data_IF_304425662576
#
_entry.id   IF_304425662576
#
_cell.length_a   1.000
_cell.length_b   1.000
_cell.length_c   1.000
_cell.angle_alpha   90.00
_cell.angle_beta   90.00
_cell.angle_gamma   90.00
#
_symmetry.space_group_name_H-M   'P 1'
#
loop_
_entity.id
_entity.type
_entity.pdbx_description
1 polymer ?
#
# COMPACT_ATOMS: atom_id res chain seq x y z
N UNK A 1 6.31 -2.03 14.61
CA UNK A 1 7.03 -0.47 13.37
C UNK A 1 7.36 -1.12 12.24
N UNK A 2 7.74 -0.14 11.52
CA UNK A 2 8.96 -0.10 10.28
C UNK A 2 10.30 0.57 10.77
N UNK A 3 11.02 0.29 10.29
CA UNK A 3 12.69 0.94 10.67
C UNK A 3 13.19 1.09 9.75
N UNK A 4 12.85 1.37 8.66
CA UNK A 4 13.15 2.37 7.57
C UNK A 4 14.65 3.08 7.98
N UNK A 5 15.95 2.87 7.63
CA UNK A 5 16.30 3.91 7.50
C UNK A 5 16.90 4.62 6.60
N UNK A 6 16.46 4.72 5.38
CA UNK A 6 16.07 5.44 3.86
C UNK A 6 15.00 5.14 3.14
N UNK A 7 14.71 6.03 1.74
CA UNK A 7 15.15 7.14 1.78
C UNK A 7 14.29 7.97 2.96
N UNK A 8 14.86 9.02 3.20
CA UNK A 8 14.57 10.00 4.32
C UNK A 8 12.56 9.77 4.72
N UNK A 9 11.76 10.54 3.70
CA UNK A 9 10.42 10.17 3.70
C UNK A 9 10.17 8.70 4.36
N UNK A 10 10.93 7.64 4.22
CA UNK A 10 10.17 6.58 5.16
C UNK A 10 10.29 6.45 6.78
N UNK A 11 11.80 7.56 6.76
CA UNK A 11 12.34 7.31 7.62
C UNK A 11 11.61 8.37 8.68
N UNK A 12 10.67 9.66 8.54
CA UNK A 12 9.57 10.13 8.65
C UNK A 12 8.06 9.39 8.91
N UNK A 13 7.77 8.73 7.91
CA UNK A 13 6.82 7.58 8.13
C UNK A 13 6.77 6.98 9.25
N UNK A 14 7.78 6.36 9.17
CA UNK A 14 8.18 5.07 10.27
C UNK A 14 7.92 5.81 11.65
N UNK A 15 8.13 6.90 12.39
CA UNK A 15 8.28 7.65 13.00
C UNK A 15 6.84 8.26 13.22
N UNK A 16 6.17 8.65 12.09
CA UNK A 16 4.88 8.93 12.30
C UNK A 16 3.82 8.17 12.13
N UNK A 17 3.95 6.87 11.99
CA UNK A 17 3.58 5.54 12.55
C UNK A 17 3.54 5.23 13.73
N UNK A 18 4.59 5.66 14.47
CA UNK A 18 5.22 5.35 15.70
C UNK A 18 4.42 6.08 16.85
N UNK A 19 4.21 7.35 16.52
CA UNK A 19 3.24 7.98 17.01
C UNK A 19 1.79 8.26 17.10
N UNK A 20 1.10 7.69 15.47
CA UNK A 20 -0.25 7.19 15.69
C UNK A 20 -0.70 5.98 16.39
N UNK A 21 0.45 5.13 16.16
CA UNK A 21 -0.36 3.71 17.19
C UNK A 21 -0.25 4.27 19.24
N UNK A 22 0.72 5.20 19.45
CA UNK A 22 0.92 5.79 20.56
C UNK A 22 -0.32 6.55 20.64
N UNK A 23 -0.82 7.48 19.58
CA UNK A 23 -1.79 8.39 19.87
C UNK A 23 -2.58 8.50 18.76
N UNK A 24 -3.65 7.77 18.91
CA UNK A 24 -4.61 6.69 18.05
C UNK A 24 -5.82 8.09 17.71
N UNK A 25 -6.27 9.03 18.27
CA UNK A 25 -7.19 10.02 19.05
C UNK A 25 -6.43 11.68 18.44
N UNK A 26 -5.36 11.30 17.77
CA UNK A 26 -4.83 12.92 17.84
C UNK A 26 -4.63 13.29 16.41
N UNK A 27 -4.80 12.08 15.75
CA UNK A 27 -4.72 12.03 14.14
C UNK A 27 -5.58 11.90 12.84
N UNK A 28 -6.32 12.78 12.17
CA UNK A 28 -7.63 12.61 11.66
C UNK A 28 -7.32 11.81 10.20
N UNK A 29 -7.87 11.02 9.86
CA UNK A 29 -8.33 9.95 8.88
C UNK A 29 -7.38 10.90 7.56
N UNK A 30 -8.34 11.77 7.33
CA UNK A 30 -7.34 12.57 6.23
C UNK A 30 -5.93 13.22 6.86
N UNK A 31 -5.29 14.07 7.77
CA UNK A 31 -4.18 14.03 7.81
C UNK A 31 -2.78 12.26 7.39
N UNK A 32 -3.79 11.45 8.25
CA UNK A 32 -3.16 9.99 8.08
C UNK A 32 -3.09 9.67 6.45
N UNK A 33 -3.99 9.66 6.39
CA UNK A 33 -3.82 9.71 4.69
C UNK A 33 -2.82 10.43 3.92
N UNK A 34 -3.07 11.58 3.98
CA UNK A 34 -1.92 12.72 3.63
C UNK A 34 -0.68 12.37 3.75
N UNK A 35 -0.48 11.87 4.83
CA UNK A 35 1.13 11.39 5.25
C UNK A 35 1.43 10.21 4.64
N UNK A 36 0.73 9.38 4.65
CA UNK A 36 0.44 7.84 3.79
C UNK A 36 0.97 8.08 2.55
N UNK A 37 0.39 9.00 1.71
CA UNK A 37 0.28 9.42 0.26
C UNK A 37 1.72 9.90 0.28
N UNK A 38 2.03 11.15 0.52
CA UNK A 38 3.15 11.85 0.99
C UNK A 38 4.92 11.18 0.83
N UNK A 39 4.71 9.73 1.67
CA UNK A 39 5.57 8.94 1.75
C UNK A 39 6.05 8.06 0.26
N UNK A 40 5.47 8.16 -1.03
CA UNK A 40 5.43 7.71 -2.04
C UNK A 40 6.32 8.63 -2.71
N UNK A 41 7.12 8.12 -3.92
CA UNK A 41 7.82 8.90 -5.10
C UNK A 41 8.07 8.25 -6.33
N UNK A 42 8.48 8.81 -7.08
CA UNK A 42 7.97 8.56 -8.68
C UNK A 42 9.48 7.67 -8.36
N UNK A 43 8.82 5.84 -9.49
CA UNK A 43 9.61 4.86 -9.98
C UNK A 43 9.05 4.02 -10.75
N UNK A 44 9.18 3.02 -11.25
CA UNK A 44 8.72 2.43 -12.38
C UNK A 44 7.58 1.43 -11.83
N UNK A 45 6.65 1.78 -12.35
CA UNK A 45 5.45 0.69 -11.72
C UNK A 45 5.58 -0.50 -11.15
N UNK A 46 6.00 -1.42 -11.40
CA UNK A 46 6.45 -2.32 -10.28
C UNK A 46 7.45 -2.34 -8.85
N UNK A 47 7.96 -1.13 -9.46
CA UNK A 47 8.66 -0.99 -8.12
C UNK A 47 7.64 -0.42 -7.24
N UNK A 48 7.27 0.50 -7.61
CA UNK A 48 6.06 1.26 -7.28
C UNK A 48 5.10 0.38 -6.07
N UNK A 49 4.44 -1.04 -6.58
CA UNK A 49 3.88 -1.17 -6.03
C UNK A 49 4.64 -2.19 -4.93
N UNK A 50 5.74 -2.81 -5.05
CA UNK A 50 6.65 -2.77 -3.60
C UNK A 50 7.03 -2.39 -2.94
N UNK A 51 6.69 -0.52 -2.97
CA UNK A 51 7.54 0.35 -2.54
C UNK A 51 5.82 0.32 -2.00
N UNK A 52 5.44 0.70 -2.47
CA UNK A 52 3.44 1.38 -1.84
C UNK A 52 3.18 -0.07 -0.80
N UNK A 53 3.52 -1.57 -1.01
CA UNK A 53 3.24 -2.69 -0.45
C UNK A 53 3.51 -2.87 1.04
N UNK A 54 4.80 -2.10 1.44
CA UNK A 54 5.74 -1.54 2.03
C UNK A 54 5.14 -1.29 2.73
N UNK A 55 4.82 0.43 2.34
CA UNK A 55 4.07 1.92 2.78
C UNK A 55 2.62 1.53 3.61
N UNK A 56 1.61 0.94 3.16
CA UNK A 56 0.22 0.80 2.89
C UNK A 56 0.13 -0.30 4.23
N UNK A 57 0.75 -1.73 4.31
CA UNK A 57 0.72 -2.73 5.07
C UNK A 57 0.49 -2.32 6.53
N UNK A 58 1.53 -1.67 7.18
CA UNK A 58 1.47 -0.96 8.84
C UNK A 58 0.44 -0.09 8.29
N UNK A 59 -0.18 0.98 7.97
CA UNK A 59 -1.03 1.84 7.86
C UNK A 59 -2.19 1.09 7.55
N UNK A 60 -2.79 0.18 6.98
CA UNK A 60 -3.92 -0.72 7.19
C UNK A 60 -4.09 -1.53 8.28
N UNK A 61 -2.96 -1.83 9.00
CA UNK A 61 -3.43 -2.13 10.69
C UNK A 61 -3.71 -1.05 11.39
N UNK A 62 -3.10 0.21 11.39
CA UNK A 62 -3.35 0.97 12.33
C UNK A 62 -4.57 2.00 11.90
N UNK A 63 -5.43 1.71 11.13
CA UNK A 63 -6.47 2.27 10.68
C UNK A 63 -7.25 1.36 9.29
N UNK A 64 -7.67 0.00 9.63
CA UNK A 64 -8.78 -1.14 8.84
C UNK A 64 -9.67 -0.62 7.90
N UNK A 65 -10.27 0.92 8.68
CA UNK A 65 -11.34 1.32 7.77
C UNK A 65 -10.95 2.07 6.41
N UNK A 66 -9.91 2.45 6.48
CA UNK A 66 -9.03 2.91 5.50
C UNK A 66 -8.37 2.12 4.17
N UNK A 67 -8.27 0.96 4.69
CA UNK A 67 -7.80 0.16 3.28
C UNK A 67 -8.25 0.00 2.35
N UNK A 68 -9.56 0.48 1.99
CA UNK A 68 -10.12 0.43 0.55
C UNK A 68 -9.22 2.01 -0.28
N UNK A 69 -9.01 2.67 0.32
CA UNK A 69 -8.44 4.13 0.12
C UNK A 69 -7.09 4.04 -0.21
N UNK A 70 -6.56 3.42 0.92
CA UNK A 70 -4.45 2.83 0.43
C UNK A 70 -4.24 1.37 -0.56
N UNK A 71 -5.21 0.88 -0.58
CA UNK A 71 -4.69 -0.33 -1.77
C UNK A 71 -4.75 0.24 -3.26
N UNK A 72 -5.83 0.71 -3.21
CA UNK A 72 -5.83 2.23 -4.37
C UNK A 72 -4.74 1.95 -5.21
N UNK A 73 -3.70 2.11 -4.36
CA UNK A 73 -2.37 3.19 -4.43
C UNK A 73 -1.57 1.93 -5.53
N UNK A 74 -1.16 0.86 -5.11
CA UNK A 74 -0.31 -0.15 -5.58
C UNK A 74 -1.46 -0.90 -6.94
N UNK A 75 -2.78 -0.75 -6.60
CA UNK A 75 -3.28 -1.21 -7.74
C UNK A 75 -3.79 -0.12 -8.62
N UNK A 76 -3.56 0.88 -8.96
CA UNK A 76 -3.19 1.81 -9.63
C UNK A 76 -1.83 1.76 -10.64
N UNK A 77 -1.07 1.21 -9.77
CA UNK A 77 0.28 1.13 -10.14
C UNK A 77 0.51 -0.30 -10.88
N UNK A 78 -0.50 -1.13 -10.45
CA UNK A 78 -0.33 -2.33 -11.20
C UNK A 78 -1.17 -2.09 -12.44
N UNK A 79 -1.80 -1.67 -13.04
CA UNK A 79 -3.12 -1.38 -13.54
C UNK A 79 -2.29 -0.50 -14.70
N UNK A 80 -1.20 0.61 -14.42
CA UNK A 80 0.09 1.47 -15.33
C UNK A 80 1.00 0.33 -15.50
N UNK A 81 1.40 -0.68 -15.22
CA UNK A 81 2.10 -1.54 -15.03
C UNK A 81 1.49 -2.99 -15.86
N UNK A 82 0.15 -2.60 -16.63
CA UNK A 82 -0.01 -3.60 -17.49
C UNK A 82 -0.90 -4.39 -16.96
N UNK A 83 -1.78 -4.64 -15.84
CA UNK A 83 -2.18 -5.65 -15.04
C UNK A 83 -3.71 -5.43 -15.86
N UNK A 84 -4.29 -6.52 -16.28
CA UNK A 84 -5.81 -6.33 -17.11
C UNK A 84 -6.59 -7.32 -16.03
N UNK A 85 -6.31 -8.04 -15.14
CA UNK A 85 -6.77 -9.01 -14.45
C UNK A 85 -7.11 -8.88 -13.04
N UNK A 86 -8.29 -8.65 -12.54
CA UNK A 86 -8.37 -8.33 -11.09
C UNK A 86 -7.92 -9.95 -10.19
N UNK A 87 -7.72 -11.14 -10.58
CA UNK A 87 -7.49 -11.96 -10.27
C UNK A 87 -6.57 -12.09 -9.43
N UNK A 88 -5.21 -11.36 -10.03
CA UNK A 88 -3.97 -11.78 -9.88
C UNK A 88 -3.32 -10.58 -8.66
N UNK A 89 -3.91 -9.35 -8.40
CA UNK A 89 -4.09 -8.55 -7.68
C UNK A 89 -3.61 -8.81 -6.38
N UNK A 90 -4.76 -10.17 -5.55
CA UNK A 90 -4.20 -10.50 -4.36
C UNK A 90 -2.56 -11.19 -4.53
N UNK A 91 -2.12 -12.51 -5.08
CA UNK A 91 -1.49 -12.94 -6.02
C UNK A 91 -0.06 -11.65 -5.83
N UNK A 92 -0.32 -10.81 -6.40
CA UNK A 92 1.16 -10.28 -6.56
C UNK A 92 1.49 -9.41 -5.14
N UNK A 93 0.77 -9.13 -4.39
CA UNK A 93 0.66 -8.72 -3.11
C UNK A 93 1.19 -9.69 -1.78
N UNK A 94 0.96 -10.79 -2.40
CA UNK A 94 1.67 -11.73 -1.51
C UNK A 94 2.47 -11.97 -2.05
N UNK A 95 3.25 -11.82 -3.14
CA UNK A 95 4.45 -12.17 -3.21
C UNK A 95 5.15 -11.08 -3.11
N UNK A 96 5.00 -9.98 -3.00
CA UNK A 96 5.96 -8.78 -2.51
C UNK A 96 6.09 -9.09 -0.55
N UNK A 97 5.53 -10.01 0.18
CA UNK A 97 5.57 -10.03 1.22
C UNK A 97 6.86 -10.86 1.15
N UNK A 98 7.23 -11.93 0.57
CA UNK A 98 8.18 -12.77 0.26
C UNK A 98 9.40 -12.74 -0.25
N UNK A 99 9.47 -11.36 -1.03
CA UNK A 99 10.35 -11.20 -2.37
C UNK A 99 12.18 -11.01 -1.54
N UNK A 100 12.98 -11.67 -2.06
CA UNK A 100 14.37 -11.46 -1.49
C UNK A 100 15.04 -10.14 -1.16
N UNK A 101 14.72 -9.68 -2.42
CA UNK A 101 15.45 -8.50 -2.70
C UNK A 101 14.27 -7.60 -3.48
N UNK A 102 13.62 -6.71 -2.57
CA UNK A 102 12.45 -5.91 -2.61
C UNK A 102 13.06 -4.22 -2.75
N UNK A 103 12.30 -3.73 -3.80
CA UNK A 103 13.00 -2.15 -3.82
C UNK A 103 12.83 -1.59 -2.46
N UNK A 104 11.69 -1.86 -1.94
CA UNK A 104 11.54 -1.33 -0.01
C UNK A 104 11.34 -2.35 0.53
N UNK A 105 12.24 -2.75 1.78
CA UNK A 105 11.81 -3.71 2.61
C UNK A 105 10.33 -3.58 3.29
N UNK A 106 9.44 -4.54 3.20
CA UNK A 106 8.36 -4.78 4.68
C UNK A 106 8.51 -5.04 5.40
N UNK A 107 8.12 -4.34 6.31
CA UNK A 107 8.25 -4.12 7.87
C UNK A 107 7.90 -6.33 8.49
N UNK A 108 8.09 -6.42 9.58
CA UNK A 108 7.33 -7.74 10.06
C UNK A 108 6.06 -7.50 10.02
N UNK A 109 5.57 -6.23 10.30
CA UNK A 109 3.91 -6.28 10.81
C UNK A 109 3.53 -6.26 9.27
N UNK A 110 4.30 -5.56 8.49
CA UNK A 110 3.71 -5.78 6.88
C UNK A 110 3.33 -6.96 6.34
N UNK A 111 4.15 -7.93 6.69
CA UNK A 111 4.94 -8.67 6.02
C UNK A 111 3.43 -10.02 6.54
N UNK A 112 3.28 -9.66 8.06
CA UNK A 112 1.96 -10.56 8.64
C UNK A 112 0.69 -10.11 7.99
N UNK A 113 0.96 -8.63 7.80
CA UNK A 113 -1.10 -8.60 6.99
C UNK A 113 -1.06 -8.71 5.79
N UNK A 114 0.19 -8.51 4.73
CA UNK A 114 0.58 -9.23 3.24
C UNK A 114 -0.02 -10.83 3.06
N UNK A 115 0.58 -11.15 4.11
CA UNK A 115 0.00 -13.07 4.66
C UNK A 115 -0.94 -13.15 4.84
N UNK A 116 -1.68 -12.81 5.90
CA UNK A 116 -2.77 -13.24 6.51
C UNK A 116 -4.01 -12.61 6.39
N UNK A 117 -3.87 -11.27 6.12
CA UNK A 117 -5.17 -10.36 6.38
C UNK A 117 -5.07 -9.76 4.63
N UNK A 118 -4.54 -9.56 3.83
CA UNK A 118 -4.54 -9.29 2.45
C UNK A 118 -5.01 -10.41 1.36
N UNK A 119 -4.77 -11.60 1.51
CA UNK A 119 -5.25 -12.83 1.02
C UNK A 119 -7.39 -12.67 1.19
N UNK A 120 -7.78 -12.39 2.61
CA UNK A 120 -9.03 -12.14 2.97
C UNK A 120 -9.77 -11.10 2.46
N UNK A 121 -8.66 -10.26 1.62
CA UNK A 121 -9.56 -8.59 1.00
C UNK A 121 -9.63 -8.86 -0.06
N UNK A 122 -9.80 -10.44 -1.03
CA UNK A 122 -10.00 -10.65 -2.12
C UNK A 122 -11.24 -9.91 -3.23
N UNK A 123 -12.61 -9.76 -2.37
CA UNK A 123 -13.96 -9.33 -2.82
C UNK A 123 -13.40 -7.57 -3.02
N UNK A 124 -13.21 -6.64 -2.06
CA UNK A 124 -12.49 -5.52 -1.84
C UNK A 124 -11.64 -4.83 -2.53
N UNK A 125 -10.20 -5.77 -3.27
CA UNK A 125 -9.40 -5.97 -3.71
C UNK A 125 -9.78 -5.87 -5.55
N UNK A 126 -10.59 -6.15 -5.91
CA UNK A 126 -11.16 -6.95 -6.75
C UNK A 126 -11.99 -5.59 -7.48
N UNK A 127 -13.09 -5.48 -6.28
CA UNK A 127 -13.93 -3.86 -6.42
C UNK A 127 -13.10 -2.46 -6.54
N UNK A 128 -12.08 -2.60 -5.68
CA UNK A 128 -10.65 -1.14 -6.55
C UNK A 128 -10.31 -1.54 -7.44
N UNK A 129 -9.98 -2.43 -7.65
CA UNK A 129 -9.34 -2.56 -9.30
C UNK A 129 -10.19 -1.90 -10.54
N UNK A 130 -11.69 -3.09 -10.46
CA UNK A 130 -12.49 -2.48 -11.26
C UNK A 130 -12.85 -1.52 -11.43
N UNK A 131 -13.03 -0.03 -10.13
CA UNK A 131 -13.20 1.39 -10.37
C UNK A 131 -12.18 2.14 -11.07
N UNK A 132 -10.89 1.63 -10.50
CA UNK A 132 -10.04 2.63 -10.74
C UNK A 132 -9.49 1.71 -12.18
N UNK A 133 -9.80 0.87 -13.08
CA UNK A 133 -9.49 0.09 -14.71
C UNK A 133 -10.37 1.18 -15.10
N UNK A 134 -11.52 1.05 -14.69
CA UNK A 134 -12.51 2.09 -14.88
C UNK A 134 -11.99 3.35 -15.24
N UNK A 135 -11.78 3.58 -14.51
CA UNK A 135 -11.39 5.32 -14.14
C UNK A 135 -10.19 5.53 -15.37
N UNK A 136 -9.06 4.82 -15.00
CA UNK A 136 -8.23 4.64 -16.22
C UNK A 136 -8.51 4.64 -17.57
N UNK A 137 -9.55 4.02 -18.09
CA UNK A 137 -9.99 4.03 -19.69
C UNK A 137 -10.66 5.20 -20.03
N UNK A 138 -11.20 5.55 -18.90
CA UNK A 138 -12.20 7.15 -19.30
C UNK A 138 -11.33 8.11 -19.24
N UNK A 139 -9.98 8.08 -18.50
CA UNK A 139 -9.06 9.21 -18.49
C UNK A 139 -7.94 9.11 -20.12
N UNK A 140 -8.37 8.28 -20.76
CA UNK A 140 -7.70 8.02 -22.55
C UNK A 140 -8.52 8.24 -23.57
N UNK A 141 -9.85 8.69 -23.48
CA UNK A 141 -10.37 9.24 -24.02
C UNK A 141 -10.75 10.77 -24.31
#
# INVERSE_FOLDING_TARGET
>A
MPTWTSPPQLVALAAFYAQAQAHPETLSDAVFLENVKNAHWPTNCWNYVEASFAIIAPACLLRPHLTAELIALPIDAMIAGGLEDAGQVIAIGQACATRDAPYVAVSEAGKRWLTQVWPTLGEMAGAVFRARLQAALADED
#
